data_IF_507077127819
#
_entry.id   IF_507077127819
#
_cell.length_a   1.000
_cell.length_b   1.000
_cell.length_c   1.000
_cell.angle_alpha   90.00
_cell.angle_beta   90.00
_cell.angle_gamma   90.00
#
_symmetry.space_group_name_H-M   'P 1'
#
loop_
_entity.id
_entity.type
_entity.pdbx_description
1 polymer ?
#
# COMPACT_ATOMS: atom_id res chain seq x y z
N UNK A 1 -36.09 0.43 33.28
CA UNK A 1 -35.30 0.69 31.46
C UNK A 1 -34.20 1.21 31.30
N UNK A 2 -33.47 0.52 30.25
CA UNK A 2 -32.33 0.99 29.30
C UNK A 2 -31.28 1.55 29.65
N UNK A 3 -30.25 0.39 30.21
CA UNK A 3 -28.80 0.58 29.40
C UNK A 3 -27.96 -0.57 29.30
N UNK A 4 -28.14 -1.40 28.68
CA UNK A 4 -27.20 -2.39 28.14
C UNK A 4 -27.36 -2.87 26.85
N UNK A 5 -26.36 -3.48 26.19
CA UNK A 5 -25.87 -3.73 24.68
C UNK A 5 -26.49 -3.35 23.50
N UNK A 6 -25.21 -2.63 23.11
CA UNK A 6 -23.89 -3.71 22.54
C UNK A 6 -22.58 -2.68 22.16
N UNK A 7 -21.70 -2.94 22.32
CA UNK A 7 -20.40 -2.59 21.99
C UNK A 7 -20.06 -3.41 20.80
N UNK A 8 -20.78 -3.39 19.83
CA UNK A 8 -20.81 -4.66 18.42
C UNK A 8 -19.62 -4.29 17.44
N UNK A 9 -18.48 -5.36 18.10
CA UNK A 9 -17.23 -5.68 17.06
C UNK A 9 -17.15 -4.59 16.42
N UNK A 10 -15.74 -4.01 16.81
CA UNK A 10 -14.82 -3.40 15.83
C UNK A 10 -14.30 -4.55 14.69
N UNK A 11 -15.03 -4.77 14.10
CA UNK A 11 -14.43 -5.41 12.85
C UNK A 11 -13.12 -4.99 12.41
N UNK A 12 -12.36 -5.94 12.37
CA UNK A 12 -10.67 -5.70 11.21
C UNK A 12 -10.87 -4.85 10.54
N UNK A 13 -10.32 -3.87 10.13
CA UNK A 13 -10.53 -3.11 8.91
C UNK A 13 -9.98 -3.65 7.41
N UNK A 14 -11.49 -3.68 6.63
CA UNK A 14 -11.30 -4.47 5.36
C UNK A 14 -10.28 -5.08 5.08
N UNK A 15 -9.27 -4.04 4.76
CA UNK A 15 -7.94 -3.90 4.01
C UNK A 15 -7.09 -4.65 4.61
N UNK A 16 -6.95 -4.98 5.85
CA UNK A 16 -6.47 -6.51 6.77
C UNK A 16 -7.02 -7.57 6.74
N UNK A 17 -8.29 -8.20 5.94
CA UNK A 17 -8.66 -9.02 5.96
C UNK A 17 -7.85 -10.05 4.79
N UNK A 18 -8.02 -11.15 5.15
CA UNK A 18 -6.99 -12.10 3.87
C UNK A 18 -8.91 -12.68 2.99
N UNK A 19 -8.29 -12.66 1.69
CA UNK A 19 -9.14 -13.15 0.83
C UNK A 19 -10.41 -14.31 1.36
N UNK A 20 -10.06 -15.30 2.00
CA UNK A 20 -10.71 -16.24 2.17
C UNK A 20 -11.93 -15.59 3.37
N UNK A 21 -11.48 -14.83 4.67
CA UNK A 21 -12.61 -14.03 5.38
C UNK A 21 -13.50 -12.77 4.45
N UNK A 22 -12.68 -12.34 3.76
CA UNK A 22 -13.49 -11.36 2.44
C UNK A 22 -14.47 -12.04 1.82
N UNK A 23 -14.41 -13.14 0.96
CA UNK A 23 -15.27 -14.55 0.46
C UNK A 23 -16.28 -14.56 1.67
N UNK A 24 -16.12 -15.36 2.38
CA UNK A 24 -17.03 -15.19 3.63
C UNK A 24 -18.08 -14.11 3.82
N UNK A 25 -17.46 -13.11 4.00
CA UNK A 25 -17.78 -11.51 4.44
C UNK A 25 -19.07 -11.18 3.30
N UNK A 26 -18.23 -11.51 1.97
CA UNK A 26 -19.14 -11.45 0.86
C UNK A 26 -20.46 -12.31 0.46
N UNK A 27 -20.57 -13.60 0.50
CA UNK A 27 -21.23 -14.68 0.71
C UNK A 27 -22.52 -14.37 2.09
N UNK A 28 -21.68 -13.89 3.07
CA UNK A 28 -22.91 -13.42 4.05
C UNK A 28 -24.03 -12.20 3.90
N UNK A 29 -23.06 -11.58 2.65
CA UNK A 29 -24.01 -9.98 2.23
C UNK A 29 -24.84 -10.69 1.69
N UNK A 30 -24.45 -11.46 0.88
CA UNK A 30 -25.90 -12.10 -0.44
C UNK A 30 -25.27 -11.33 -1.48
N UNK A 31 -25.28 -9.94 -1.79
CA UNK A 31 -25.21 -8.99 -2.56
C UNK A 31 -24.31 -9.16 -3.76
N UNK A 32 -22.83 -9.73 -3.45
CA UNK A 32 -22.24 -10.19 -4.66
C UNK A 32 -22.24 -11.39 -5.24
N UNK A 33 -22.35 -11.57 -6.49
CA UNK A 33 -22.60 -12.64 -7.13
C UNK A 33 -21.19 -13.52 -8.11
N UNK A 34 -20.91 -14.32 -7.66
CA UNK A 34 -19.57 -14.30 -8.32
C UNK A 34 -17.90 -14.64 -7.29
N UNK A 35 -18.35 -14.48 -6.11
CA UNK A 35 -17.33 -14.41 -4.91
C UNK A 35 -16.03 -15.01 -5.21
N UNK A 36 -16.36 -16.36 -5.74
CA UNK A 36 -14.86 -16.99 -5.69
C UNK A 36 -14.40 -17.28 -6.85
N UNK A 37 -14.75 -16.54 -7.75
CA UNK A 37 -14.05 -15.75 -9.12
C UNK A 37 -13.29 -14.46 -9.40
N UNK A 38 -13.39 -13.78 -8.23
CA UNK A 38 -13.36 -12.21 -7.99
C UNK A 38 -11.53 -11.94 -7.05
N UNK A 39 -10.93 -11.53 -7.89
CA UNK A 39 -9.43 -11.42 -7.14
C UNK A 39 -9.93 -10.34 -5.63
N UNK A 40 -8.41 -10.74 -4.95
CA UNK A 40 -8.46 -9.91 -3.48
C UNK A 40 -9.05 -8.57 -3.79
N UNK A 41 -8.48 -7.62 -4.66
CA UNK A 41 -8.79 -6.56 -5.08
C UNK A 41 -10.01 -5.76 -5.22
N UNK A 42 -10.69 -6.74 -6.57
CA UNK A 42 -12.00 -6.72 -6.88
C UNK A 42 -13.45 -7.12 -5.66
N UNK A 43 -12.44 -7.79 -4.87
CA UNK A 43 -13.59 -8.21 -3.77
C UNK A 43 -13.91 -6.82 -2.86
N UNK A 44 -12.73 -6.81 -2.39
CA UNK A 44 -12.38 -5.20 -1.39
C UNK A 44 -13.35 -4.21 -1.78
N UNK A 45 -13.28 -3.87 -3.34
CA UNK A 45 -14.37 -3.16 -3.80
C UNK A 45 -15.57 -3.29 -3.93
N UNK A 46 -15.86 -4.54 -4.04
CA UNK A 46 -17.35 -5.03 -3.87
C UNK A 46 -18.35 -4.71 -3.17
N UNK A 47 -17.26 -5.34 -2.04
CA UNK A 47 -17.73 -4.79 -0.13
C UNK A 47 -17.93 -3.65 0.16
N UNK A 48 -17.08 -2.62 -0.33
CA UNK A 48 -16.92 -1.56 0.08
C UNK A 48 -18.29 -0.90 -0.36
N UNK A 49 -18.16 -1.38 -1.76
CA UNK A 49 -19.23 -0.21 -2.67
C UNK A 49 -21.18 -0.83 -2.07
N UNK A 50 -20.73 -1.76 -1.94
CA UNK A 50 -21.77 -2.73 -1.04
C UNK A 50 -22.03 -2.19 0.10
N UNK A 51 -21.33 -1.98 1.28
CA UNK A 51 -20.97 -1.09 2.25
C UNK A 51 -21.32 0.51 2.44
N UNK A 52 -21.50 1.22 1.43
CA UNK A 52 -22.02 2.51 0.93
C UNK A 52 -20.40 3.82 1.29
N UNK A 53 -19.12 2.87 1.69
CA UNK A 53 -18.18 3.61 1.93
C UNK A 53 -17.38 3.90 0.47
N UNK A 54 -17.50 5.21 0.22
CA UNK A 54 -17.32 6.05 -0.37
C UNK A 54 -15.66 6.11 -0.48
N UNK A 55 -14.77 4.95 -0.96
CA UNK A 55 -13.54 4.61 -1.52
C UNK A 55 -13.03 6.06 -1.38
N UNK A 56 -12.15 7.04 -0.81
CA UNK A 56 -11.33 7.99 -1.04
C UNK A 56 -9.68 7.16 -1.07
N UNK A 57 -10.42 6.60 -2.30
CA UNK A 57 -9.29 5.58 -3.05
C UNK A 57 -7.71 6.08 -2.95
N UNK A 58 -6.73 4.76 -2.08
CA UNK A 58 -5.56 4.87 -2.56
C UNK A 58 -5.85 4.25 -3.76
N UNK A 59 -5.91 5.42 -5.05
CA UNK A 59 -5.55 5.18 -6.25
C UNK A 59 -4.25 4.17 -6.40
N UNK A 60 -4.20 3.48 -7.25
CA UNK A 60 -3.14 2.65 -7.60
C UNK A 60 -2.26 3.89 -7.71
N UNK A 61 -1.10 3.55 -6.49
CA UNK A 61 0.05 4.23 -6.48
C UNK A 61 0.70 4.87 -7.96
N UNK A 62 -0.08 5.67 -9.01
CA UNK A 62 1.04 5.87 -10.19
C UNK A 62 2.42 5.83 -9.92
N UNK A 63 3.19 4.79 -10.12
CA UNK A 63 4.28 5.74 -9.81
C UNK A 63 5.43 6.68 -9.89
N UNK A 64 5.21 7.71 -9.12
CA UNK A 64 5.56 9.13 -9.49
C UNK A 64 6.74 8.98 -9.74
N UNK A 65 6.97 9.35 -11.08
CA UNK A 65 8.49 8.99 -11.78
C UNK A 65 9.22 10.53 -11.18
N UNK A 66 8.90 11.72 -10.92
CA UNK A 66 9.26 12.69 -9.89
C UNK A 66 9.62 12.39 -8.87
N UNK A 67 8.72 12.15 -7.89
CA UNK A 67 9.26 11.43 -6.44
C UNK A 67 10.95 10.65 -6.78
N UNK A 68 10.62 9.88 -7.48
CA UNK A 68 11.12 8.74 -7.26
C UNK A 68 12.86 9.21 -7.99
N UNK A 69 12.65 10.68 -8.53
CA UNK A 69 14.03 11.39 -9.38
C UNK A 69 14.48 12.54 -7.93
N UNK A 70 13.33 12.34 -6.98
CA UNK A 70 13.79 13.59 -6.11
C UNK A 70 14.38 12.60 -4.83
N UNK A 71 13.93 10.96 -4.67
CA UNK A 71 14.73 10.56 -4.07
C UNK A 71 15.87 10.11 -4.32
N UNK A 72 15.97 9.82 -5.78
CA UNK A 72 17.21 9.70 -6.11
C UNK A 72 18.98 10.62 -5.47
N UNK A 73 17.88 11.49 -5.95
CA UNK A 73 18.88 13.01 -5.88
C UNK A 73 19.48 13.24 -3.96
N UNK A 74 18.37 12.98 -3.56
CA UNK A 74 18.52 13.11 -2.19
C UNK A 74 19.56 12.05 -1.58
N UNK A 75 19.22 10.77 -1.99
CA UNK A 75 20.09 9.24 -1.57
C UNK A 75 21.58 9.71 -2.12
N UNK A 76 21.78 10.20 -3.33
CA UNK A 76 23.31 11.07 -4.02
C UNK A 76 24.16 12.42 -2.86
N UNK A 77 23.01 12.77 -2.41
CA UNK A 77 23.49 14.13 -1.52
C UNK A 77 23.89 13.54 -0.57
N UNK A 78 23.04 12.22 0.35
CA UNK A 78 23.36 12.01 1.33
C UNK A 78 24.98 11.09 0.75
N UNK A 79 25.26 10.48 0.08
CA UNK A 79 26.00 9.91 -0.47
C UNK A 79 27.37 10.49 -0.18
N UNK A 80 27.48 11.64 -1.11
CA UNK A 80 28.45 13.12 -0.78
C UNK A 80 28.74 13.24 0.56
N UNK A 81 27.63 13.42 1.37
CA UNK A 81 27.63 13.95 2.59
C UNK A 81 28.92 12.56 3.71
N UNK A 82 28.32 11.22 3.49
CA UNK A 82 28.87 10.09 4.00
C UNK A 82 30.58 9.80 3.56
N UNK A 83 30.71 10.63 1.83
CA UNK A 83 32.02 11.05 1.92
C UNK A 83 32.78 11.77 2.29
N UNK A 84 32.09 13.22 2.20
CA UNK A 84 32.61 14.12 3.15
C UNK A 84 33.21 13.88 4.87
N UNK A 85 32.17 13.17 5.13
CA UNK A 85 31.87 12.94 6.89
C UNK A 85 33.05 10.94 7.24
N UNK A 86 33.77 10.98 5.91
CA UNK A 86 34.84 9.57 6.44
C UNK A 86 33.61 8.54 6.43
N UNK A 87 32.97 8.15 6.43
CA UNK A 87 31.71 7.32 6.36
C UNK A 87 32.45 5.95 5.98
N UNK A 88 32.14 4.60 6.18
CA UNK A 88 32.43 3.64 5.79
C UNK A 88 32.34 3.20 4.35
N UNK A 89 33.18 2.72 4.03
CA UNK A 89 32.89 2.12 2.43
C UNK A 89 31.86 1.37 2.25
N UNK A 90 31.53 0.45 3.37
CA UNK A 90 29.87 -0.21 3.09
C UNK A 90 28.80 1.03 3.09
N UNK A 91 28.73 1.79 3.72
CA UNK A 91 27.70 2.43 4.44
C UNK A 91 27.21 3.71 2.28
N UNK A 92 28.71 4.18 2.12
CA UNK A 92 29.27 4.41 0.95
C UNK A 92 28.40 3.70 -0.29
N UNK A 93 28.32 2.47 -0.31
CA UNK A 93 28.64 1.49 -1.33
C UNK A 93 26.87 1.42 -0.72
N UNK A 94 26.15 1.42 -0.09
CA UNK A 94 24.34 1.01 0.22
C UNK A 94 23.78 2.69 -0.23
N UNK A 95 24.33 3.45 0.38
CA UNK A 95 23.81 4.53 -0.64
C UNK A 95 24.11 4.79 -2.07
N UNK A 96 24.83 4.41 -2.63
CA UNK A 96 24.83 4.37 -4.03
C UNK A 96 24.13 2.98 -4.48
N UNK A 97 24.20 2.09 -3.69
CA UNK A 97 23.20 0.59 -4.69
C UNK A 97 21.46 1.25 -4.50
N UNK A 98 21.18 2.24 -3.31
CA UNK A 98 19.58 2.95 -3.28
C UNK A 98 19.36 3.80 -4.05
N UNK A 99 20.16 4.58 -4.22
CA UNK A 99 20.13 5.14 -5.67
C UNK A 99 20.17 4.95 -6.81
N UNK A 100 20.90 4.14 -7.49
CA UNK A 100 20.40 3.35 -8.57
C UNK A 100 19.42 2.33 -8.72
N UNK A 101 19.15 2.24 -7.84
CA UNK A 101 17.69 1.31 -7.70
C UNK A 101 16.66 2.58 -8.04
N UNK A 102 16.55 3.48 -7.28
CA UNK A 102 15.23 4.28 -7.46
C UNK A 102 15.44 4.64 -8.69
N UNK A 103 17.09 5.25 -9.53
CA UNK A 103 16.90 5.79 -10.69
C UNK A 103 16.77 4.50 -11.77
N UNK A 104 16.86 3.08 -11.91
CA UNK A 104 16.45 2.05 -12.47
C UNK A 104 14.73 1.99 -12.20
N UNK A 105 14.16 2.23 -11.28
CA UNK A 105 12.77 2.69 -11.09
C UNK A 105 11.86 3.33 -11.86
N UNK A 106 12.79 4.80 -11.78
CA UNK A 106 12.41 5.72 -12.88
C UNK A 106 12.15 5.44 -14.12
N UNK A 107 13.35 4.84 -15.03
CA UNK A 107 13.04 4.11 -15.93
C UNK A 107 12.06 2.85 -16.38
N UNK A 108 11.86 1.96 -14.96
CA UNK A 108 10.96 1.44 -15.66
C UNK A 108 9.44 2.06 -15.63
N UNK A 109 8.78 3.08 -14.93
CA UNK A 109 7.88 3.58 -14.63
C UNK A 109 7.34 4.73 -15.56
N UNK A 110 8.62 5.21 -16.44
CA UNK A 110 8.39 5.75 -17.56
C UNK A 110 8.28 5.27 -19.09
#
# INVERSE_FOLDING_TARGET
>A
MAKKERKEKKEKPLDKMTATEMRKYALDLGEIVGVHGMNKEELLAAIKKVKGIKDEGKAAKTVNVRELKEKAKEMRAKKQEAIASGASRKEIGILRKKANRLKKRTHKAA
#
